data_IF_759687032922
#
_entry.id   IF_759687032922
#
_cell.length_a   1.000
_cell.length_b   1.000
_cell.length_c   1.000
_cell.angle_alpha   90.00
_cell.angle_beta   90.00
_cell.angle_gamma   90.00
#
_symmetry.space_group_name_H-M   'P 1'
#
loop_
_entity.id
_entity.type
_entity.pdbx_description
1 polymer ?
#
# COMPACT_ATOMS: atom_id res chain seq x y z
N UNK A 1 16.32 -15.37 14.84
CA UNK A 1 17.23 -15.64 14.36
C UNK A 1 16.90 -17.02 13.81
N UNK A 2 16.39 -17.92 14.18
CA UNK A 2 15.68 -19.43 13.07
C UNK A 2 14.64 -19.29 12.37
N UNK A 3 13.87 -18.47 12.11
CA UNK A 3 13.04 -17.91 11.17
C UNK A 3 13.59 -17.27 10.02
N UNK A 4 14.66 -16.88 10.35
CA UNK A 4 15.32 -15.76 9.51
C UNK A 4 16.61 -16.45 8.88
N UNK A 5 17.08 -17.28 9.28
CA UNK A 5 17.55 -18.39 9.17
C UNK A 5 17.29 -19.73 8.21
N UNK A 6 15.58 -20.00 8.36
CA UNK A 6 14.61 -20.63 7.32
C UNK A 6 14.65 -20.00 5.84
N UNK A 7 14.60 -19.01 6.52
CA UNK A 7 14.31 -18.27 5.06
C UNK A 7 15.29 -17.71 4.19
N UNK A 8 16.69 -17.83 4.58
CA UNK A 8 17.96 -17.27 3.97
C UNK A 8 18.34 -19.00 3.09
N UNK A 9 17.85 -19.82 3.63
CA UNK A 9 17.96 -21.21 3.51
C UNK A 9 17.44 -21.74 2.22
N UNK A 10 15.83 -20.98 1.63
CA UNK A 10 15.51 -21.51 1.20
C UNK A 10 15.60 -20.79 -0.14
N UNK A 11 16.19 -19.45 0.18
CA UNK A 11 16.71 -18.68 -1.05
C UNK A 11 18.20 -18.79 -1.39
N UNK A 12 19.02 -19.38 -0.61
CA UNK A 12 20.55 -20.17 -0.91
C UNK A 12 20.18 -20.88 -2.14
N UNK A 13 19.20 -22.11 -1.96
CA UNK A 13 19.11 -23.27 -2.44
C UNK A 13 18.73 -22.98 -4.45
N UNK A 14 17.81 -21.76 -4.19
CA UNK A 14 17.57 -21.03 -5.48
C UNK A 14 18.50 -20.58 -6.55
N UNK A 15 19.41 -19.83 -5.40
CA UNK A 15 20.67 -18.83 -6.32
C UNK A 15 21.61 -19.83 -6.96
N UNK A 16 21.75 -20.99 -5.50
CA UNK A 16 22.75 -21.99 -6.02
C UNK A 16 22.46 -22.69 -7.44
N UNK A 17 21.40 -22.66 -8.18
CA UNK A 17 20.80 -23.40 -9.46
C UNK A 17 20.90 -22.12 -10.35
N UNK A 18 21.26 -20.78 -10.13
CA UNK A 18 21.09 -20.35 -11.10
C UNK A 18 23.02 -20.10 -11.42
N UNK A 19 23.71 -20.03 -10.08
CA UNK A 19 25.37 -19.74 -10.10
C UNK A 19 25.83 -21.27 -11.16
N UNK A 20 25.65 -22.30 -10.95
CA UNK A 20 25.92 -23.34 -11.64
C UNK A 20 26.39 -23.77 -13.19
N UNK A 21 26.09 -22.69 -13.29
CA UNK A 21 25.76 -21.66 -15.59
C UNK A 21 26.62 -20.87 -16.24
N UNK A 22 27.45 -20.73 -15.30
CA UNK A 22 28.41 -19.43 -15.99
C UNK A 22 30.16 -20.05 -15.56
N UNK A 23 30.38 -20.63 -15.08
CA UNK A 23 32.06 -21.30 -14.85
C UNK A 23 32.47 -21.60 -16.70
N UNK A 24 32.40 -20.63 -17.86
CA UNK A 24 33.80 -21.05 -18.84
C UNK A 24 33.69 -19.98 -19.88
N UNK A 25 34.18 -18.81 -19.37
CA UNK A 25 34.84 -18.17 -20.33
C UNK A 25 35.83 -16.84 -20.01
N UNK A 26 37.18 -16.83 -19.93
CA UNK A 26 37.89 -16.20 -20.00
C UNK A 26 37.58 -14.36 -20.62
N UNK A 27 37.08 -13.86 -19.86
CA UNK A 27 36.79 -12.33 -20.13
C UNK A 27 37.56 -11.45 -20.17
N UNK A 28 37.95 -10.31 -21.25
CA UNK A 28 39.40 -9.49 -20.83
C UNK A 28 38.74 -8.13 -20.03
N UNK A 29 39.73 -7.11 -19.53
CA UNK A 29 39.78 -6.84 -18.21
C UNK A 29 38.72 -5.77 -18.51
N UNK A 30 38.00 -4.82 -17.68
CA UNK A 30 36.97 -4.52 -17.82
C UNK A 30 37.59 -3.06 -17.87
N UNK A 31 37.45 -2.60 -18.71
CA UNK A 31 37.50 -0.76 -18.78
C UNK A 31 37.03 -0.19 -17.86
N UNK A 32 37.81 1.16 -17.69
CA UNK A 32 37.34 2.24 -16.80
C UNK A 32 36.24 3.05 -17.47
N UNK A 33 35.53 3.12 -18.36
CA UNK A 33 34.88 3.90 -18.75
C UNK A 33 33.53 2.96 -18.93
N UNK A 34 33.11 1.68 -18.82
CA UNK A 34 32.52 0.75 -18.45
C UNK A 34 31.59 0.70 -16.95
N UNK A 35 32.47 1.19 -16.02
CA UNK A 35 32.37 1.43 -14.64
C UNK A 35 32.14 2.55 -14.75
N UNK A 36 32.19 3.44 -15.24
CA UNK A 36 31.56 5.28 -15.14
C UNK A 36 29.88 5.23 -15.34
N UNK A 37 30.10 3.96 -16.90
CA UNK A 37 28.75 4.06 -17.40
C UNK A 37 27.88 3.43 -16.43
N UNK A 38 28.03 2.65 -15.82
CA UNK A 38 26.83 1.84 -15.00
C UNK A 38 26.95 2.72 -13.70
N UNK A 39 27.92 3.66 -13.06
CA UNK A 39 27.84 4.34 -11.98
C UNK A 39 26.88 5.27 -11.92
N UNK A 40 27.13 5.61 -13.31
CA UNK A 40 25.86 6.87 -13.94
C UNK A 40 24.43 6.49 -14.17
N UNK A 41 24.32 5.35 -14.91
CA UNK A 41 23.01 4.92 -15.35
C UNK A 41 22.57 4.24 -13.73
N UNK A 42 22.80 3.61 -12.47
CA UNK A 42 22.83 3.85 -11.25
C UNK A 42 22.23 4.84 -10.60
N UNK A 43 23.18 5.99 -10.82
CA UNK A 43 22.80 7.51 -10.51
C UNK A 43 21.33 8.40 -10.68
N UNK A 44 21.23 8.27 -11.99
CA UNK A 44 20.24 8.46 -12.69
C UNK A 44 19.24 7.60 -12.21
N UNK A 45 19.19 6.25 -12.05
CA UNK A 45 17.81 5.19 -11.67
C UNK A 45 17.26 5.55 -10.07
N UNK A 46 18.65 6.24 -9.40
CA UNK A 46 18.13 6.44 -7.55
C UNK A 46 17.40 7.63 -7.67
N UNK A 47 17.76 8.49 -8.66
CA UNK A 47 16.79 9.87 -8.78
C UNK A 47 15.48 9.78 -8.96
N UNK A 48 15.47 8.65 -10.27
CA UNK A 48 13.92 8.71 -10.74
C UNK A 48 13.25 7.94 -9.73
N UNK A 49 14.08 7.38 -8.67
CA UNK A 49 13.60 6.44 -7.62
C UNK A 49 13.08 7.27 -6.75
N UNK A 50 13.44 8.34 -6.56
CA UNK A 50 13.25 9.55 -5.48
C UNK A 50 12.02 10.30 -5.42
N UNK A 51 12.32 10.61 -7.14
CA UNK A 51 10.92 11.25 -7.95
C UNK A 51 9.97 10.44 -7.46
N UNK A 52 9.74 9.04 -7.99
CA UNK A 52 8.49 8.43 -8.01
C UNK A 52 8.09 8.86 -6.45
N UNK A 53 9.18 7.99 -5.43
CA UNK A 53 8.73 8.39 -3.94
C UNK A 53 7.76 9.75 -3.47
N UNK A 54 9.10 10.90 -3.58
CA UNK A 54 8.26 12.20 -3.54
C UNK A 54 6.88 12.36 -3.91
N UNK A 55 6.70 11.91 -5.07
CA UNK A 55 4.94 12.01 -5.96
C UNK A 55 4.58 10.88 -5.36
N UNK A 56 4.76 9.56 -5.13
CA UNK A 56 3.89 8.82 -4.08
C UNK A 56 3.38 9.28 -2.63
N UNK A 57 4.30 9.77 -2.05
CA UNK A 57 4.50 11.07 -0.81
C UNK A 57 3.28 11.71 -1.05
N UNK A 58 3.37 12.90 -1.84
CA UNK A 58 2.34 13.77 -1.84
C UNK A 58 0.92 13.46 -2.88
N UNK A 59 0.79 12.12 -3.35
CA UNK A 59 -0.35 12.18 -3.50
C UNK A 59 -1.38 11.00 -2.57
N UNK A 60 -0.20 10.38 -1.15
CA UNK A 60 -1.18 9.81 -0.01
C UNK A 60 -1.60 11.46 0.60
N UNK A 61 -0.59 12.20 0.68
CA UNK A 61 -0.83 13.81 1.71
C UNK A 61 -2.32 13.93 1.15
N UNK A 62 -2.54 14.45 -0.09
CA UNK A 62 -3.08 14.45 -0.98
C UNK A 62 -4.27 13.94 -1.13
N UNK A 63 -4.38 12.51 -0.45
CA UNK A 63 -5.69 11.86 -0.43
C UNK A 63 -5.97 12.01 0.88
N UNK A 64 -4.96 11.70 1.98
CA UNK A 64 -5.57 12.12 3.37
C UNK A 64 -5.99 13.41 3.91
N UNK A 65 -5.65 14.50 2.81
CA UNK A 65 -6.25 15.97 3.14
C UNK A 65 -7.36 15.74 2.13
N UNK A 66 -8.23 14.80 1.62
CA UNK A 66 -9.38 14.79 0.98
C UNK A 66 -9.91 13.50 2.02
N UNK A 67 -9.67 12.74 2.48
CA UNK A 67 -10.47 12.05 3.76
C UNK A 67 -10.69 13.11 4.92
N UNK A 68 -9.70 13.99 5.04
CA UNK A 68 -10.12 14.71 6.02
C UNK A 68 -11.32 16.27 6.06
N UNK A 69 -11.27 16.35 4.67
CA UNK A 69 -12.43 17.23 4.06
C UNK A 69 -13.77 16.94 3.57
N UNK A 70 -14.00 15.41 3.47
CA UNK A 70 -15.11 14.34 3.60
C UNK A 70 -15.64 14.22 4.99
N UNK A 71 -14.78 14.22 5.74
CA UNK A 71 -15.10 14.08 7.53
C UNK A 71 -15.60 15.28 7.92
N UNK A 72 -15.25 16.69 7.33
CA UNK A 72 -15.57 17.60 8.19
C UNK A 72 -17.05 17.78 7.94
N UNK A 73 -17.39 17.70 6.46
CA UNK A 73 -18.58 18.23 5.32
C UNK A 73 -19.85 17.08 5.74
N UNK A 74 -19.57 15.92 6.44
CA UNK A 74 -20.73 14.95 6.91
C UNK A 74 -21.27 15.03 8.30
N UNK A 75 -20.60 16.50 9.27
CA UNK A 75 -21.26 16.19 10.50
C UNK A 75 -22.63 17.41 10.73
N UNK A 76 -22.79 18.39 9.88
CA UNK A 76 -23.52 19.79 9.82
C UNK A 76 -24.94 19.32 9.80
N UNK A 77 -25.70 18.47 9.00
CA UNK A 77 -26.83 18.50 8.81
C UNK A 77 -28.03 17.29 9.26
N UNK A 78 -27.92 17.45 10.49
CA UNK A 78 -28.54 16.33 11.50
C UNK A 78 -29.20 17.24 12.39
N UNK A 79 -29.35 18.67 13.00
CA UNK A 79 -29.39 19.20 14.13
C UNK A 79 -30.10 20.69 14.09
N UNK A 80 -30.50 20.79 12.86
CA UNK A 80 -31.32 21.87 13.01
C UNK A 80 -32.96 21.76 12.07
N UNK A 81 -33.52 21.05 13.26
CA UNK A 81 -35.34 20.78 12.95
C UNK A 81 -35.73 21.06 14.73
N UNK A 82 -35.45 21.80 14.84
CA UNK A 82 -36.83 22.32 16.16
C UNK A 82 -36.37 23.71 16.15
N UNK A 83 -37.66 24.92 15.86
CA UNK A 83 -37.51 25.72 16.85
C UNK A 83 -37.42 26.90 16.20
N UNK A 84 -38.75 27.67 15.50
CA UNK A 84 -38.66 29.57 15.97
C UNK A 84 -37.90 30.61 15.02
N UNK A 85 -39.07 30.45 14.12
CA UNK A 85 -39.37 31.60 13.10
C UNK A 85 -38.68 33.17 14.07
N UNK A 86 -38.00 33.65 13.68
CA UNK A 86 -37.93 35.36 13.65
C UNK A 86 -37.42 36.24 12.85
N UNK A 87 -38.11 36.69 12.01
CA UNK A 87 -37.67 37.91 11.45
C UNK A 87 -36.90 39.22 11.77
N UNK A 88 -35.73 38.89 11.21
CA UNK A 88 -34.85 40.45 11.12
C UNK A 88 -33.55 40.23 9.94
N UNK A 89 -34.37 41.01 8.97
CA UNK A 89 -33.66 42.16 8.43
C UNK A 89 -32.28 42.51 8.68
N UNK A 90 -31.44 42.12 7.67
CA UNK A 90 -30.52 43.45 7.30
C UNK A 90 -28.49 43.58 8.00
N UNK A 91 -27.74 42.97 7.33
CA UNK A 91 -26.75 44.23 6.86
C UNK A 91 -25.80 43.75 5.62
N UNK A 92 -25.73 44.73 4.97
CA UNK A 92 -24.58 44.92 3.95
C UNK A 92 -22.82 44.61 4.32
N UNK A 93 -22.01 43.63 3.50
CA UNK A 93 -20.62 43.87 4.28
C UNK A 93 -19.86 43.31 3.29
N UNK A 94 -18.90 44.24 2.50
CA UNK A 94 -18.10 43.82 1.46
C UNK A 94 -17.29 43.22 2.07
N UNK A 95 -16.25 42.21 1.32
CA UNK A 95 -14.86 42.08 1.25
C UNK A 95 -14.81 40.84 0.00
N UNK A 96 -13.95 41.07 -0.65
CA UNK A 96 -13.21 41.70 -1.74
C UNK A 96 -12.05 40.83 -1.35
N UNK A 97 -11.75 39.51 -1.36
CA UNK A 97 -10.17 38.59 -0.91
C UNK A 97 -9.93 38.15 -2.52
N UNK A 98 -9.30 39.01 -3.38
CA UNK A 98 -7.77 38.40 -4.63
C UNK A 98 -7.96 36.87 -4.78
N UNK A 99 -8.34 37.67 -6.28
CA UNK A 99 -8.06 36.67 -7.40
C UNK A 99 -6.42 36.75 -7.42
N UNK A 100 -5.91 35.47 -7.36
CA UNK A 100 -4.30 35.32 -7.84
C UNK A 100 -4.59 34.27 -8.47
N UNK A 101 -4.41 34.76 -9.91
CA UNK A 101 -3.52 34.45 -11.17
C UNK A 101 -3.22 32.97 -10.99
N UNK A 102 -3.89 32.10 -11.56
CA UNK A 102 -3.97 30.83 -12.20
C UNK A 102 -2.95 30.75 -14.03
N UNK A 103 -1.83 31.16 -13.83
CA UNK A 103 -0.81 31.04 -14.86
C UNK A 103 -0.16 29.85 -14.89
N UNK A 104 0.20 28.70 -16.13
CA UNK A 104 0.85 28.09 -16.24
C UNK A 104 0.97 26.82 -15.90
N UNK A 105 0.35 25.69 -16.22
CA UNK A 105 0.17 24.41 -15.90
C UNK A 105 -0.42 23.53 -17.35
N UNK A 106 -0.61 24.40 -18.34
CA UNK A 106 -1.72 24.06 -19.59
C UNK A 106 -1.11 23.43 -20.55
N UNK A 107 0.13 23.04 -20.55
CA UNK A 107 0.54 22.37 -22.13
C UNK A 107 1.04 20.84 -21.69
N UNK A 108 0.58 19.86 -22.58
CA UNK A 108 0.77 18.71 -22.41
C UNK A 108 0.17 18.20 -21.53
N UNK A 109 -1.77 17.57 -21.55
CA UNK A 109 -2.61 16.96 -21.56
C UNK A 109 -3.34 16.87 -22.71
N UNK A 110 -3.51 15.92 -23.86
CA UNK A 110 -4.56 15.69 -24.73
C UNK A 110 -5.66 15.76 -23.37
N UNK A 111 -6.97 15.90 -24.52
CA UNK A 111 -8.48 16.23 -24.13
C UNK A 111 -9.21 15.37 -23.25
N UNK A 112 -8.63 15.03 -22.28
CA UNK A 112 -9.22 13.67 -21.31
C UNK A 112 -11.05 14.17 -21.16
N UNK A 113 -11.03 15.66 -21.03
CA UNK A 113 -12.51 16.22 -20.92
C UNK A 113 -13.93 16.08 -22.18
N UNK A 114 -13.01 15.46 -23.17
CA UNK A 114 -14.05 15.18 -24.38
C UNK A 114 -14.73 13.61 -24.42
N UNK A 115 -13.60 12.98 -23.76
CA UNK A 115 -14.14 11.39 -23.61
C UNK A 115 -15.04 11.35 -22.20
N UNK A 116 -14.83 12.36 -21.32
CA UNK A 116 -16.17 11.84 -20.25
C UNK A 116 -17.35 12.28 -20.42
N UNK A 117 -17.85 13.09 -21.34
CA UNK A 117 -19.19 13.58 -21.82
C UNK A 117 -19.51 12.26 -22.70
N UNK A 118 -18.91 11.98 -23.39
CA UNK A 118 -19.03 10.59 -24.51
C UNK A 118 -19.51 9.64 -23.20
N UNK A 119 -19.19 9.07 -22.79
CA UNK A 119 -18.88 8.35 -21.60
C UNK A 119 -20.17 8.86 -20.64
N UNK A 120 -20.83 9.82 -20.21
CA UNK A 120 -21.85 10.55 -19.28
C UNK A 120 -22.91 10.03 -20.10
N UNK A 121 -23.01 10.67 -21.48
CA UNK A 121 -23.83 10.03 -22.22
C UNK A 121 -24.30 8.81 -23.22
N UNK A 122 -23.04 7.99 -23.12
CA UNK A 122 -23.31 6.32 -23.26
C UNK A 122 -24.21 5.32 -22.00
N UNK A 123 -23.76 6.03 -20.84
CA UNK A 123 -23.93 5.63 -19.77
C UNK A 123 -25.86 5.96 -19.26
N UNK A 124 -26.18 7.47 -20.22
CA UNK A 124 -27.77 7.68 -20.27
C UNK A 124 -28.78 7.08 -21.06
N UNK A 125 -28.05 6.35 -22.00
CA UNK A 125 -28.81 5.14 -23.05
C UNK A 125 -28.83 4.25 -22.43
N UNK A 126 -28.71 3.59 -21.54
CA UNK A 126 -28.96 1.99 -21.38
C UNK A 126 -30.35 2.36 -20.90
N UNK A 127 -31.47 1.89 -21.68
CA UNK A 127 -32.49 2.13 -21.33
C UNK A 127 -32.81 1.07 -20.70
N UNK A 128 -33.16 0.27 -19.35
CA UNK A 128 -33.48 -0.77 -19.15
C UNK A 128 -34.66 -0.75 -18.94
N UNK A 129 -35.09 -2.11 -20.09
CA UNK A 129 -36.75 -2.49 -20.20
C UNK A 129 -36.88 -2.75 -18.57
N UNK A 130 -38.99 -2.64 -18.58
CA UNK A 130 -39.81 -3.06 -17.69
C UNK A 130 -38.79 -4.37 -17.21
N UNK A 131 -38.58 -4.51 -16.28
CA UNK A 131 -38.09 -5.53 -15.78
C UNK A 131 -39.18 -5.97 -14.49
N UNK A 132 -39.33 -7.22 -14.75
CA UNK A 132 -40.67 -8.07 -13.62
C UNK A 132 -39.82 -7.93 -12.63
N UNK A 133 -40.85 -7.40 -11.10
CA UNK A 133 -40.29 -7.17 -9.92
C UNK A 133 -40.22 -8.42 -9.31
N UNK A 134 -39.05 -9.44 -9.64
CA UNK A 134 -38.71 -10.37 -8.31
C UNK A 134 -38.58 -9.31 -7.49
N UNK A 135 -38.71 -9.78 -5.99
CA UNK A 135 -38.55 -9.46 -4.52
C UNK A 135 -37.11 -9.79 -5.16
N UNK A 136 -36.44 -9.05 -4.96
CA UNK A 136 -34.60 -9.13 -4.99
C UNK A 136 -34.88 -9.30 -3.51
N UNK A 137 -34.38 -9.60 -2.74
CA UNK A 137 -33.60 -9.81 -1.35
C UNK A 137 -32.98 -9.01 -1.15
N UNK A 138 -33.11 -7.20 -1.13
CA UNK A 138 -32.28 -6.26 -1.76
C UNK A 138 -31.31 -6.42 -0.36
N UNK A 139 -30.08 -6.44 -1.38
CA UNK A 139 -28.92 -6.40 -0.89
C UNK A 139 -28.54 -5.32 -0.33
N UNK A 140 -27.76 -5.31 1.53
CA UNK A 140 -27.60 -4.74 2.27
C UNK A 140 -26.59 -4.12 1.63
N UNK A 141 -27.14 -2.95 1.13
CA UNK A 141 -25.94 -1.99 0.50
C UNK A 141 -24.90 -1.43 1.39
N UNK A 142 -25.58 -1.09 2.91
CA UNK A 142 -25.27 -0.60 3.97
C UNK A 142 -24.20 -1.10 4.47
N UNK A 143 -24.28 -2.80 4.73
CA UNK A 143 -23.43 -3.75 4.74
C UNK A 143 -21.68 -3.82 3.94
N UNK A 144 -22.52 -3.53 2.44
CA UNK A 144 -21.57 -3.92 1.70
C UNK A 144 -20.37 -2.83 2.10
N UNK A 145 -21.17 -1.33 2.04
CA UNK A 145 -19.94 -0.08 2.05
C UNK A 145 -19.54 0.10 3.48
N UNK A 146 -19.96 -0.96 4.46
CA UNK A 146 -18.97 -1.12 5.52
C UNK A 146 -18.23 -1.87 5.33
N UNK A 147 -17.79 -3.22 4.41
CA UNK A 147 -17.25 -3.81 4.01
C UNK A 147 -15.69 -3.27 3.27
N UNK A 148 -16.51 -2.03 2.50
CA UNK A 148 -15.61 -1.20 1.99
C UNK A 148 -14.59 -0.42 2.81
N UNK A 149 -15.03 0.17 4.20
CA UNK A 149 -14.25 0.75 4.81
C UNK A 149 -13.03 0.05 5.59
N UNK A 150 -13.48 -0.98 5.68
CA UNK A 150 -12.28 -2.21 6.15
C UNK A 150 -11.00 -2.07 5.44
N UNK A 151 -11.20 -2.57 4.15
CA UNK A 151 -10.49 -2.80 2.79
C UNK A 151 -9.70 -1.44 3.00
N UNK A 152 -10.32 -0.21 2.54
CA UNK A 152 -9.39 1.33 2.53
C UNK A 152 -8.92 1.31 3.45
N UNK A 153 -9.06 1.18 4.47
CA UNK A 153 -8.01 1.26 6.08
C UNK A 153 -6.50 0.65 5.69
N UNK A 154 -6.84 -0.75 5.10
CA UNK A 154 -5.85 -1.67 4.80
C UNK A 154 -4.77 -0.91 3.80
N UNK A 155 -5.66 -0.41 2.97
CA UNK A 155 -4.81 0.14 1.36
C UNK A 155 -3.96 1.34 1.72
N UNK A 156 -4.35 2.21 2.47
CA UNK A 156 -3.75 3.58 3.73
C UNK A 156 -2.93 2.93 4.28
N UNK A 157 -3.26 2.28 5.09
CA UNK A 157 -1.61 1.47 6.48
C UNK A 157 -0.89 1.06 5.50
N UNK A 158 -1.27 0.23 4.17
CA UNK A 158 -0.03 -0.53 3.59
C UNK A 158 0.84 0.81 2.37
N UNK A 159 0.31 1.86 2.10
CA UNK A 159 1.05 2.49 1.74
C UNK A 159 1.60 3.56 2.48
N UNK A 160 1.63 4.16 3.55
CA UNK A 160 2.15 4.48 4.70
C UNK A 160 3.30 3.66 5.02
N UNK A 161 3.18 2.27 5.53
CA UNK A 161 4.23 1.77 5.39
C UNK A 161 5.44 1.19 4.82
N UNK A 162 4.95 1.14 3.73
CA UNK A 162 5.73 1.35 1.99
C UNK A 162 6.38 2.30 1.99
N UNK A 163 5.85 3.69 2.21
CA UNK A 163 6.27 4.77 2.19
C UNK A 163 7.61 5.25 3.42
N UNK A 164 7.24 4.66 4.62
CA UNK A 164 8.09 4.50 5.78
C UNK A 164 9.23 3.58 5.30
N UNK A 165 9.02 2.39 4.65
CA UNK A 165 10.15 1.47 4.48
C UNK A 165 11.32 2.15 3.59
N UNK A 166 10.37 2.70 2.53
CA UNK A 166 11.42 3.53 1.19
C UNK A 166 11.93 4.86 2.09
N UNK A 167 11.43 5.58 2.70
CA UNK A 167 12.20 6.32 3.63
C UNK A 167 13.25 5.69 4.35
N UNK A 168 13.12 4.89 4.73
CA UNK A 168 14.06 4.10 5.61
C UNK A 168 15.57 3.43 4.65
N UNK A 169 15.15 2.75 3.71
CA UNK A 169 16.12 2.81 3.01
C UNK A 169 17.09 3.57 2.62
N UNK A 170 17.01 5.14 2.15
CA UNK A 170 17.65 6.12 1.80
C UNK A 170 18.48 6.32 3.17
N UNK A 171 18.08 6.22 4.70
CA UNK A 171 18.72 6.54 5.91
C UNK A 171 20.08 5.49 5.54
N UNK A 172 20.41 4.20 5.19
CA UNK A 172 21.10 3.63 5.22
C UNK A 172 22.04 3.88 4.64
N UNK A 173 22.59 4.86 3.90
CA UNK A 173 23.08 5.37 3.54
C UNK A 173 24.40 4.42 2.33
N UNK A 174 23.72 4.55 0.97
CA UNK A 174 24.77 3.16 0.20
C UNK A 174 25.50 3.50 0.04
N UNK A 175 26.31 5.06 0.15
CA UNK A 175 27.50 5.45 -0.07
C UNK A 175 29.08 4.78 0.16
N UNK A 176 28.50 3.84 1.22
CA UNK A 176 29.82 3.15 2.17
C UNK A 176 30.25 2.08 2.20
N UNK A 177 29.38 1.42 0.63
CA UNK A 177 29.45 -0.16 0.77
C UNK A 177 31.30 -0.31 0.27
N UNK A 178 31.32 0.25 -0.66
CA UNK A 178 33.08 0.24 -1.27
C UNK A 178 34.17 -0.05 0.18
N UNK A 179 33.58 1.06 1.10
CA UNK A 179 34.49 1.25 2.34
C UNK A 179 34.49 0.20 2.95
N UNK A 180 33.17 -0.29 3.33
CA UNK A 180 33.14 -1.51 4.21
C UNK A 180 33.47 -2.69 4.00
N UNK A 181 33.64 -2.58 2.13
CA UNK A 181 33.94 -3.99 1.75
C UNK A 181 35.67 -3.73 1.59
N UNK A 182 36.48 -3.09 2.17
CA UNK A 182 37.65 -2.75 1.74
C UNK A 182 37.73 -3.01 3.44
N UNK A 183 37.14 -2.99 4.20
CA UNK A 183 37.51 -2.77 5.78
C UNK A 183 37.42 -4.11 6.45
N UNK A 184 37.43 -5.13 5.38
CA UNK A 184 36.79 -6.52 5.89
C UNK A 184 36.33 -6.89 6.95
N UNK A 185 34.98 -5.76 7.14
CA UNK A 185 34.21 -5.82 8.81
C UNK A 185 33.20 -6.52 8.16
N UNK A 186 32.95 -8.09 7.86
CA UNK A 186 32.34 -8.51 7.23
C UNK A 186 30.66 -9.06 8.24
N UNK A 187 30.91 -8.16 9.07
CA UNK A 187 29.43 -8.12 10.05
C UNK A 187 28.87 -7.20 9.93
N UNK A 188 29.38 -5.85 9.99
CA UNK A 188 29.03 -4.54 9.26
C UNK A 188 28.44 -4.59 7.47
N UNK A 189 29.01 -5.77 6.94
CA UNK A 189 27.85 -6.10 5.53
C UNK A 189 26.79 -7.23 5.83
N UNK A 190 27.07 -7.96 6.57
CA UNK A 190 25.85 -8.60 6.44
C UNK A 190 24.60 -7.92 7.23
N UNK A 191 24.91 -7.30 7.79
CA UNK A 191 24.07 -6.43 8.28
C UNK A 191 23.22 -5.35 7.32
N UNK A 192 24.01 -4.77 6.63
CA UNK A 192 23.69 -3.81 5.97
C UNK A 192 23.18 -4.69 4.57
N UNK A 193 23.53 -6.04 4.21
CA UNK A 193 22.91 -6.79 3.33
C UNK A 193 21.76 -7.10 3.89
N UNK A 194 20.99 -7.60 5.38
CA UNK A 194 20.21 -8.18 5.48
C UNK A 194 19.02 -7.04 5.65
N UNK A 195 19.65 -5.77 5.54
CA UNK A 195 18.43 -4.90 5.81
C UNK A 195 18.08 -4.35 4.29
N UNK A 196 18.84 -4.62 3.39
CA UNK A 196 19.09 -4.25 1.90
C UNK A 196 17.72 -5.40 1.46
N UNK A 197 18.09 -6.76 1.85
CA UNK A 197 17.23 -7.54 0.96
C UNK A 197 15.89 -7.64 2.19
N UNK A 198 15.88 -7.13 3.61
CA UNK A 198 14.47 -7.37 4.15
C UNK A 198 13.63 -5.95 3.76
N UNK A 199 14.60 -4.80 3.06
CA UNK A 199 13.81 -3.80 2.88
C UNK A 199 12.95 -3.91 1.68
N UNK A 200 13.90 -4.90 0.93
CA UNK A 200 13.44 -5.13 -0.69
C UNK A 200 11.92 -5.71 -0.76
N UNK A 201 12.36 -6.91 0.35
CA UNK A 201 11.03 -7.75 0.12
C UNK A 201 9.91 -6.91 1.05
N UNK A 202 10.40 -6.08 1.83
CA UNK A 202 9.14 -5.24 2.38
C UNK A 202 8.37 -4.26 1.29
N UNK A 203 9.47 -3.80 0.81
CA UNK A 203 8.63 -2.63 -0.25
C UNK A 203 8.01 -3.32 -1.52
N UNK A 204 8.16 -4.36 -2.21
CA UNK A 204 7.50 -5.22 -2.79
C UNK A 204 6.64 -5.90 -2.23
N UNK A 205 6.45 -6.37 -1.16
CA UNK A 205 5.46 -7.08 -0.48
C UNK A 205 3.97 -5.79 -0.64
N UNK A 206 4.30 -4.87 0.16
CA UNK A 206 3.75 -3.48 0.72
C UNK A 206 3.34 -2.92 -0.34
N UNK A 207 3.86 -2.96 -2.03
CA UNK A 207 3.43 -2.64 -3.29
C UNK A 207 2.21 -3.21 -3.99
N UNK A 208 2.13 -4.61 -3.81
CA UNK A 208 1.50 -6.12 -3.93
C UNK A 208 0.34 -5.34 -3.33
N UNK A 209 0.31 -5.82 -1.95
CA UNK A 209 -0.93 -4.93 -1.15
C UNK A 209 -2.27 -4.24 -1.30
N UNK A 210 -0.88 -2.68 -1.50
CA UNK A 210 -1.23 -1.37 -1.80
C UNK A 210 -2.48 -1.50 -3.43
N UNK A 211 -1.56 -2.66 -4.28
CA UNK A 211 -2.45 -2.27 -5.42
C UNK A 211 -3.82 -3.41 -5.49
N UNK A 212 -3.47 -4.66 -4.76
CA UNK A 212 -4.52 -5.34 -5.05
C UNK A 212 -5.83 -4.51 -4.30
N UNK A 213 -5.68 -4.06 -3.05
CA UNK A 213 -6.63 -3.32 -1.98
C UNK A 213 -7.27 -2.17 -3.14
N UNK A 214 -6.33 -1.41 -3.70
CA UNK A 214 -6.60 -0.23 -4.41
C UNK A 214 -7.53 -0.51 -5.71
N UNK A 215 -7.13 -1.70 -6.25
CA UNK A 215 -8.27 -2.59 -7.42
C UNK A 215 -9.12 -2.80 -6.90
N UNK A 216 -9.44 -3.46 -5.63
CA UNK A 216 -10.57 -3.74 -4.73
C UNK A 216 -11.65 -2.62 -4.66
N UNK A 217 -10.98 -1.58 -4.71
CA UNK A 217 -12.24 -0.50 -4.01
C UNK A 217 -12.40 0.21 -5.35
N UNK A 218 -11.52 -0.07 -5.85
CA UNK A 218 -11.96 1.12 -7.28
C UNK A 218 -13.14 0.24 -7.93
N UNK A 219 -12.70 -0.59 -8.33
CA UNK A 219 -14.01 -1.54 -9.33
C UNK A 219 -15.82 -1.71 -8.38
N UNK A 220 -15.07 -2.11 -7.14
CA UNK A 220 -16.26 -2.10 -6.36
C UNK A 220 -16.71 -0.96 -5.96
N UNK A 221 -16.37 0.30 -5.83
CA UNK A 221 -17.83 1.62 -5.68
C UNK A 221 -17.57 1.68 -6.85
N UNK A 222 -17.20 1.60 -8.35
CA UNK A 222 -17.45 2.05 -9.32
C UNK A 222 -19.08 0.99 -9.70
N UNK A 223 -19.05 -0.60 -9.86
CA UNK A 223 -19.96 -1.48 -9.56
C UNK A 223 -21.17 -0.97 -8.98
N UNK A 224 -20.97 -0.54 -7.61
CA UNK A 224 -22.19 -0.01 -6.78
C UNK A 224 -22.56 1.30 -6.97
N UNK A 225 -21.37 2.11 -7.51
CA UNK A 225 -22.20 3.37 -8.40
C UNK A 225 -22.96 3.15 -9.51
N UNK A 226 -22.74 2.41 -10.47
CA UNK A 226 -23.61 2.17 -11.31
C UNK A 226 -24.93 1.04 -10.88
N UNK A 227 -25.18 0.73 -9.93
CA UNK A 227 -26.30 0.33 -9.13
C UNK A 227 -26.20 -1.16 -9.55
N UNK A 228 -24.72 -1.92 -9.60
CA UNK A 228 -24.68 -2.99 -10.90
C UNK A 228 -24.67 -4.79 -9.51
N UNK A 229 -25.14 -4.65 -8.54
CA UNK A 229 -25.05 -5.15 -7.50
C UNK A 229 -25.15 -6.41 -7.94
N UNK A 230 -25.78 -7.38 -8.37
CA UNK A 230 -25.40 -8.92 -9.14
C UNK A 230 -23.95 -8.98 -9.46
N UNK A 231 -23.23 -7.99 -10.47
CA UNK A 231 -21.66 -7.90 -10.95
C UNK A 231 -21.19 -7.35 -9.88
N UNK A 232 -20.94 -6.54 -8.93
CA UNK A 232 -20.91 -6.80 -8.04
C UNK A 232 -20.16 -7.97 -6.74
N UNK A 233 -21.49 -8.50 -6.71
CA UNK A 233 -21.57 -9.54 -5.98
C UNK A 233 -20.47 -10.80 -6.32
N UNK A 234 -20.29 -11.19 -7.98
CA UNK A 234 -19.99 -12.18 -8.57
C UNK A 234 -18.63 -11.23 -8.65
N UNK A 235 -17.87 -10.12 -8.77
CA UNK A 235 -16.67 -9.42 -8.78
C UNK A 235 -15.94 -10.08 -7.41
N UNK A 236 -16.67 -9.69 -6.30
CA UNK A 236 -16.58 -9.41 -4.77
C UNK A 236 -15.73 -11.40 -4.46
N UNK A 237 -16.93 -12.46 -5.08
CA UNK A 237 -16.62 -14.15 -5.13
C UNK A 237 -15.78 -14.13 -5.64
N UNK A 238 -15.33 -13.71 -7.10
CA UNK A 238 -14.04 -14.03 -7.95
C UNK A 238 -12.93 -13.52 -7.30
N UNK A 239 -13.00 -12.39 -6.50
CA UNK A 239 -11.33 -11.96 -6.08
C UNK A 239 -11.48 -12.13 -5.01
N UNK A 240 -12.02 -13.24 -3.95
CA UNK A 240 -11.78 -13.64 -2.58
C UNK A 240 -10.43 -13.66 -2.13
N UNK A 241 -9.99 -14.55 -3.24
CA UNK A 241 -8.38 -15.28 -2.87
C UNK A 241 -7.41 -14.09 -3.02
N UNK A 242 -7.91 -13.22 -4.14
CA UNK A 242 -7.01 -12.41 -4.69
C UNK A 242 -6.69 -11.39 -3.24
N UNK A 243 -7.57 -10.97 -2.56
CA UNK A 243 -8.01 -9.98 -1.64
C UNK A 243 -7.13 -10.71 -0.23
N UNK A 244 -7.33 -12.57 -0.17
CA UNK A 244 -6.48 -12.91 0.75
C UNK A 244 -4.96 -12.83 0.58
N UNK A 245 -4.68 -13.31 -0.45
CA UNK A 245 -2.92 -13.10 -0.49
C UNK A 245 -2.77 -11.54 -0.82
N UNK A 246 -3.33 -10.75 -1.07
CA UNK A 246 -3.16 -9.54 -0.98
C UNK A 246 -3.27 -9.23 1.02
N UNK A 247 -3.71 -9.27 1.48
CA UNK A 247 -3.82 -9.51 3.03
C UNK A 247 -2.53 -10.04 4.07
N UNK A 248 -1.86 -11.45 3.11
CA UNK A 248 -0.62 -12.10 3.69
C UNK A 248 0.49 -11.05 2.98
N UNK A 249 0.87 -10.67 1.88
CA UNK A 249 1.98 -9.93 1.77
C UNK A 249 1.61 -8.50 2.29
N UNK A 250 0.39 -7.58 2.77
CA UNK A 250 0.30 -6.98 3.44
C UNK A 250 1.28 -7.35 4.83
N UNK A 251 0.65 -8.08 5.45
CA UNK A 251 1.23 -8.79 6.94
C UNK A 251 2.86 -9.15 6.70
N UNK A 252 3.40 -9.54 6.23
CA UNK A 252 4.79 -9.82 5.22
C UNK A 252 5.31 -8.25 5.15
N UNK A 253 4.89 -7.33 4.44
CA UNK A 253 5.75 -5.64 4.80
C UNK A 253 5.63 -5.65 6.01
N UNK A 254 4.58 -5.52 6.71
CA UNK A 254 4.46 -4.92 8.09
C UNK A 254 5.60 -6.11 8.78
N UNK A 255 5.72 -7.09 9.04
CA UNK A 255 6.71 -7.72 9.74
C UNK A 255 8.26 -7.28 9.10
N UNK A 256 8.48 -7.34 8.11
CA UNK A 256 9.46 -6.77 7.36
C UNK A 256 9.94 -5.23 7.66
N UNK A 257 9.02 -4.66 7.72
CA UNK A 257 9.11 -3.28 8.24
C UNK A 257 9.47 -3.11 9.63
N UNK A 258 8.93 -3.83 10.56
CA UNK A 258 9.29 -4.18 11.54
C UNK A 258 11.02 -4.52 11.80
N UNK A 259 11.52 -5.44 11.25
CA UNK A 259 12.51 -6.13 11.24
C UNK A 259 13.79 -4.86 10.96
N UNK A 260 13.28 -4.32 9.29
CA UNK A 260 13.87 -2.89 9.32
C UNK A 260 13.98 -1.95 10.21
N UNK A 261 13.13 -1.64 11.13
CA UNK A 261 13.00 -0.60 11.99
C UNK A 261 14.12 -1.14 13.07
N UNK A 262 14.42 -1.76 13.61
CA UNK A 262 15.05 -2.59 14.68
C UNK A 262 16.66 -3.10 14.30
N UNK A 263 17.07 -3.15 12.84
CA UNK A 263 18.17 -2.84 12.15
C UNK A 263 18.62 -1.57 12.07
N UNK A 264 17.62 -0.58 11.61
CA UNK A 264 17.92 1.13 11.75
C UNK A 264 18.11 1.11 13.36
N UNK A 265 17.36 1.33 14.24
CA UNK A 265 18.06 1.32 16.03
C UNK A 265 19.36 0.21 16.59
N UNK A 266 19.38 -0.50 16.26
CA UNK A 266 20.64 -1.16 16.25
C UNK A 266 21.97 -0.58 15.99
N UNK A 267 21.79 -0.06 15.10
CA UNK A 267 22.59 0.56 13.57
C UNK A 267 23.22 1.84 14.58
N UNK A 268 22.30 2.87 15.06
CA UNK A 268 22.64 3.65 16.33
C UNK A 268 22.56 3.61 17.51
N UNK A 269 22.98 2.42 18.25
CA UNK A 269 23.24 1.53 19.69
C UNK A 269 24.61 1.78 19.89
N UNK A 270 25.39 2.44 20.78
CA UNK A 270 26.88 1.85 21.39
C UNK A 270 26.80 0.39 21.19
N UNK A 271 28.15 -0.29 21.15
CA UNK A 271 28.69 -1.66 21.22
C UNK A 271 28.10 -1.98 22.50
N UNK A 272 28.67 -1.27 23.60
CA UNK A 272 28.17 -2.66 25.12
C UNK A 272 26.44 -2.35 25.31
N UNK A 273 25.69 -1.81 24.39
CA UNK A 273 24.66 -1.83 24.70
C UNK A 273 23.80 -3.16 23.39
N UNK A 274 24.45 -3.15 22.47
CA UNK A 274 23.69 -3.72 21.42
C UNK A 274 22.84 -5.20 21.42
N UNK A 275 23.85 -6.23 22.26
CA UNK A 275 23.29 -7.42 22.76
C UNK A 275 22.19 -7.24 23.73
N UNK A 276 21.90 -6.41 24.35
CA UNK A 276 20.63 -6.12 25.46
C UNK A 276 19.85 -5.55 24.59
N UNK A 277 19.71 -4.65 23.91
CA UNK A 277 18.63 -4.09 23.01
C UNK A 277 18.23 -5.70 21.70
N UNK A 278 19.43 -6.39 20.98
CA UNK A 278 18.63 -7.20 20.05
C UNK A 278 17.88 -7.87 21.00
N UNK A 279 18.11 -8.32 22.13
CA UNK A 279 17.56 -9.82 22.84
C UNK A 279 16.27 -9.35 23.28
N UNK A 280 16.04 -7.73 23.46
CA UNK A 280 14.28 -7.13 23.91
C UNK A 280 14.41 -7.19 22.89
N UNK A 281 14.55 -6.63 21.46
CA UNK A 281 13.66 -6.63 20.39
C UNK A 281 12.99 -7.70 19.93
N UNK A 282 13.98 -8.86 20.02
CA UNK A 282 13.54 -10.14 19.29
C UNK A 282 12.90 -10.74 20.37
N UNK A 283 12.59 -10.23 21.93
CA UNK A 283 11.10 -10.81 22.52
C UNK A 283 10.35 -9.96 22.30
N UNK A 284 10.62 -8.33 22.11
CA UNK A 284 8.87 -7.61 21.36
C UNK A 284 8.47 -8.45 20.74
N UNK A 285 9.32 -8.60 19.31
CA UNK A 285 8.71 -9.16 17.85
C UNK A 285 8.32 -10.52 18.37
N UNK A 286 8.69 -11.28 19.17
CA UNK A 286 8.18 -12.51 19.48
C UNK A 286 6.64 -12.44 19.95
N UNK A 287 6.79 -11.39 20.90
CA UNK A 287 5.34 -11.15 21.60
C UNK A 287 4.41 -10.49 20.14
N UNK A 288 4.28 -9.50 19.61
CA UNK A 288 3.83 -8.64 19.07
C UNK A 288 3.18 -9.74 17.91
N UNK A 289 4.30 -10.92 17.45
CA UNK A 289 3.39 -11.92 16.42
C UNK A 289 2.78 -13.12 17.03
N UNK A 290 3.17 -13.04 18.15
CA UNK A 290 1.90 -14.18 19.44
C UNK A 290 0.88 -13.46 19.02
N UNK A 291 0.62 -12.30 19.70
CA UNK A 291 -0.85 -11.22 19.73
C UNK A 291 -1.71 -11.25 18.15
N UNK A 292 -0.52 -10.67 17.11
CA UNK A 292 -0.93 -10.87 15.86
C UNK A 292 -1.77 -12.26 15.16
N UNK A 293 -0.66 -13.31 15.35
CA UNK A 293 -1.37 -14.58 15.30
C UNK A 293 -2.78 -14.85 15.93
N UNK A 294 -2.76 -14.44 16.79
CA UNK A 294 -4.29 -14.86 17.56
C UNK A 294 -5.51 -14.37 17.31
N UNK A 295 -4.69 -13.09 16.85
CA UNK A 295 -5.97 -12.27 15.99
C UNK A 295 -6.64 -12.47 14.77
N UNK A 296 -5.43 -12.85 14.01
CA UNK A 296 -5.39 -13.81 12.69
C UNK A 296 -6.49 -15.24 12.75
N UNK A 297 -5.91 -15.79 13.56
CA UNK A 297 -6.68 -17.15 13.50
C UNK A 297 -7.70 -16.64 14.15
N UNK A 298 -8.63 -15.98 15.26
CA UNK A 298 -9.54 -15.85 15.62
C UNK A 298 -10.80 -15.28 14.55
N UNK A 299 -10.32 -14.23 13.59
CA UNK A 299 -10.55 -13.43 12.35
C UNK A 299 -10.82 -14.76 11.02
N UNK A 300 -9.65 -15.42 10.90
CA UNK A 300 -10.11 -16.36 10.36
C UNK A 300 -11.69 -17.21 10.00
N UNK A 301 -12.16 -17.52 10.77
CA UNK A 301 -13.84 -17.55 10.96
C UNK A 301 -14.51 -16.83 9.90
N UNK A 302 -14.60 -15.43 9.83
CA UNK A 302 -15.00 -14.71 9.34
C UNK A 302 -14.92 -14.60 7.95
N UNK A 303 -13.53 -15.16 7.35
CA UNK A 303 -13.03 -15.25 5.71
C UNK A 303 -13.92 -16.63 4.66
N UNK A 304 -13.92 -17.33 6.22
CA UNK A 304 -14.21 -18.52 5.41
C UNK A 304 -15.50 -18.52 5.13
N UNK A 305 -16.19 -19.17 3.32
CA UNK A 305 -17.33 -18.88 2.93
C UNK A 305 -18.15 -19.94 3.91
N UNK A 306 -19.66 -19.40 3.73
CA UNK A 306 -20.81 -20.38 4.56
C UNK A 306 -20.49 -21.61 4.31
N UNK A 307 -20.95 -22.82 5.23
CA UNK A 307 -20.70 -24.19 5.28
C UNK A 307 -21.89 -24.26 4.01
N UNK A 308 -21.92 -24.78 2.82
CA UNK A 308 -23.17 -25.82 2.11
C UNK A 308 -23.86 -26.45 3.44
N UNK A 309 -24.84 -25.17 3.06
CA UNK A 309 -26.10 -26.16 4.37
C UNK A 309 -26.32 -27.59 3.50
N UNK A 310 -26.05 -28.85 3.76
CA UNK A 310 -26.35 -29.94 3.71
C UNK A 310 -27.91 -29.88 3.57
N UNK A 311 -28.33 -30.28 2.31
CA UNK A 311 -30.00 -30.14 2.45
C UNK A 311 -29.99 -31.19 3.36
N UNK A 312 -30.75 -30.90 4.02
CA UNK A 312 -31.43 -32.20 5.00
C UNK A 312 -32.09 -32.65 4.38
N UNK A 313 -31.90 -34.08 3.54
CA UNK A 313 -32.48 -34.76 2.54
C UNK A 313 -33.66 -35.42 3.81
N UNK A 314 -34.86 -35.06 3.36
CA UNK A 314 -36.01 -35.77 4.04
C UNK A 314 -36.50 -37.33 3.63
#
# INVERSE_FOLDING_TARGET
AYVVLSMVSTWSAHASIVSNGMTSSSSPPVTRSEVDSILSAMQSMQESNHRAVSDLTSSVRALIDRMDAQERDGVDDSNSDIGVQNDSKMIRGSSAVRLMKQSSMDTYLPPLKQNFNNIKNAAASVNFGPQEEEKEEGVDLERVAIRFDGIEVYAVVSALTLATAVASFEMIGTGDWNKHWSERNGYKLSIIALNLFVGAVGVGAGLHSVIVFSLSLMYGRTAVGLGRDDAFGGFFRKTALQRVRGFRSFLISMYAFMVQMFILIESRCPYMLQGFVLGFMVWLMSHIHRDAQAIIKGAECIFLPPEPKVADDI
#
